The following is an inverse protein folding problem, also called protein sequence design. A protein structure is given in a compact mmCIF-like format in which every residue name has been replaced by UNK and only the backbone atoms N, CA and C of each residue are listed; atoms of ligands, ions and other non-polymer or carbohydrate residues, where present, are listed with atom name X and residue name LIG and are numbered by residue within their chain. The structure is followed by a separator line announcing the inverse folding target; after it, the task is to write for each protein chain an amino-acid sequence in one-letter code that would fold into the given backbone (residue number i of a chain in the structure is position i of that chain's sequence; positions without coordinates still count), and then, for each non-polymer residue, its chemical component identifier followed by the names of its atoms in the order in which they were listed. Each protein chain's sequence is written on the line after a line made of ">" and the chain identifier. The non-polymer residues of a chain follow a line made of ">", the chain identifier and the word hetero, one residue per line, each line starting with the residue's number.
data_IF_439738626307
#
_entry.id   IF_439738626307
#
_cell.length_a   1.000
_cell.length_b   1.000
_cell.length_c   1.000
_cell.angle_alpha   90.00
_cell.angle_beta   90.00
_cell.angle_gamma   90.00
#
_symmetry.space_group_name_H-M   'P 1'
#
loop_
_entity.id
_entity.type
_entity.pdbx_description
1 polymer ?
#
# COMPACT_ATOMS: atom_id res chain seq x y z
N UNK A 1 -2.16 13.12 -5.05
CA UNK A 1 -2.74 13.70 -3.45
C UNK A 1 -3.36 14.90 -3.81
N UNK A 2 -4.73 15.25 -3.89
CA UNK A 2 -4.86 16.49 -3.42
C UNK A 2 -5.03 16.93 -2.18
N UNK A 3 -4.51 16.46 -1.25
CA UNK A 3 -4.21 16.53 0.45
C UNK A 3 -5.14 16.65 1.55
N UNK A 4 -6.62 16.55 0.86
CA UNK A 4 -7.62 16.63 2.08
C UNK A 4 -7.71 15.16 3.29
N UNK A 5 -7.26 14.51 2.40
CA UNK A 5 -7.45 13.15 3.36
C UNK A 5 -6.08 12.45 3.63
N UNK A 6 -5.57 12.45 4.67
CA UNK A 6 -4.93 11.93 5.67
C UNK A 6 -3.94 10.44 5.09
N UNK A 7 -4.48 9.24 4.68
CA UNK A 7 -4.39 8.43 3.98
C UNK A 7 -3.67 8.49 2.93
N UNK A 8 -4.59 9.41 1.93
CA UNK A 8 -4.44 9.31 0.52
C UNK A 8 -2.91 10.35 0.20
N UNK A 9 -2.76 11.15 1.35
CA UNK A 9 -1.41 12.53 1.35
C UNK A 9 -0.21 11.70 2.48
N UNK A 10 -0.01 11.46 3.09
CA UNK A 10 0.96 10.21 3.77
C UNK A 10 1.11 9.02 3.83
N UNK A 11 -0.12 8.24 3.50
CA UNK A 11 -0.58 6.88 3.54
C UNK A 11 0.21 6.36 2.22
N UNK A 12 -0.26 7.13 0.76
CA UNK A 12 0.63 7.11 0.01
C UNK A 12 2.19 6.90 -0.20
N UNK A 13 2.88 7.82 0.53
CA UNK A 13 4.43 8.23 0.85
C UNK A 13 4.77 6.83 1.74
N UNK A 14 4.22 6.70 2.94
CA UNK A 14 4.07 5.63 3.98
C UNK A 14 4.18 4.03 2.69
N UNK A 15 3.44 4.03 1.86
CA UNK A 15 3.47 2.63 1.47
C UNK A 15 4.82 2.64 0.19
N UNK A 16 4.79 3.62 -0.25
CA UNK A 16 6.72 3.65 -1.06
C UNK A 16 7.84 3.36 -0.19
N UNK A 17 7.29 3.86 1.41
CA UNK A 17 8.43 3.20 1.85
C UNK A 17 8.19 1.91 2.36
N UNK A 18 7.54 1.33 2.69
CA UNK A 18 6.83 0.28 2.72
C UNK A 18 7.64 -0.72 1.53
N UNK A 19 6.80 -0.24 0.57
CA UNK A 19 7.44 -1.14 -0.74
C UNK A 19 8.76 -1.06 -0.83
N UNK A 20 9.71 -0.07 -0.68
CA UNK A 20 11.16 -0.30 -0.63
C UNK A 20 11.40 -0.56 0.17
N UNK A 21 11.36 -1.45 1.35
CA UNK A 21 11.84 -2.17 2.40
C UNK A 21 11.50 -3.58 2.05
N UNK A 22 10.67 -3.85 1.65
CA UNK A 22 9.82 -5.29 0.89
C UNK A 22 11.26 -5.40 -0.43
N UNK A 23 11.33 -4.58 -1.23
CA UNK A 23 12.01 -4.76 -2.02
C UNK A 23 13.51 -4.66 -1.87
N UNK A 24 13.99 -4.83 -0.72
CA UNK A 24 15.11 -4.67 0.32
C UNK A 24 15.19 -5.82 0.71
N UNK A 25 14.52 -6.24 0.74
CA UNK A 25 14.26 -7.87 1.89
C UNK A 25 14.37 -7.62 3.63
N UNK A 26 14.40 -6.26 3.61
CA UNK A 26 13.97 -5.68 4.82
C UNK A 26 12.49 -6.06 5.76
N UNK A 27 12.80 -7.26 7.14
CA UNK A 27 11.50 -7.19 7.61
C UNK A 27 10.10 -7.17 6.91
N UNK A 28 10.48 -8.57 5.39
CA UNK A 28 9.80 -8.24 4.43
C UNK A 28 8.34 -8.63 4.68
N UNK A 29 7.89 -9.94 5.20
CA UNK A 29 7.05 -10.38 5.89
C UNK A 29 5.81 -9.28 6.64
N UNK A 30 6.51 -8.63 7.52
CA UNK A 30 6.21 -7.73 8.53
C UNK A 30 5.52 -6.49 7.73
N UNK A 31 6.46 -5.70 6.33
CA UNK A 31 5.94 -5.15 6.24
C UNK A 31 5.07 -5.16 4.75
N UNK A 32 4.69 -6.73 4.41
CA UNK A 32 3.78 -6.95 3.39
C UNK A 32 2.28 -7.16 4.44
N UNK A 33 2.40 -7.41 5.62
CA UNK A 33 1.07 -6.94 6.78
C UNK A 33 0.88 -5.39 7.09
N UNK A 34 1.85 -4.76 7.08
CA UNK A 34 1.65 -3.02 7.47
C UNK A 34 0.89 -2.77 5.79
N UNK A 35 1.31 -2.74 4.91
CA UNK A 35 1.51 -2.48 3.44
C UNK A 35 -0.31 -3.19 3.26
N UNK A 36 -0.67 -3.80 3.64
CA UNK A 36 -1.87 -4.72 3.62
C UNK A 36 -3.10 -3.78 4.50
N UNK A 37 -2.39 -2.96 5.60
CA UNK A 37 -3.53 -2.81 6.63
C UNK A 37 -3.07 -1.39 6.00
N UNK A 38 -2.35 -0.73 5.34
CA UNK A 38 -2.34 0.53 4.94
C UNK A 38 -3.58 0.60 3.81
N UNK A 39 -3.64 -0.44 2.75
CA UNK A 39 -3.83 -0.57 1.73
C UNK A 39 -6.02 -0.18 2.30
N UNK A 40 -5.97 -0.73 3.14
CA UNK A 40 -7.79 -0.72 3.92
C UNK A 40 -7.81 0.77 4.32
N UNK A 41 -6.71 0.85 4.84
CA UNK A 41 -7.02 2.30 5.63
C UNK A 41 -7.04 3.57 4.29
N UNK A 42 -6.66 3.43 3.83
CA UNK A 42 -6.53 4.12 2.07
C UNK A 42 -7.89 3.96 1.24
N UNK A 43 -8.28 2.72 1.37
CA UNK A 43 -9.98 2.34 0.80
C UNK A 43 -11.08 3.33 1.74
N UNK A 44 -10.95 2.89 3.17
CA UNK A 44 -12.04 3.05 3.91
C UNK A 44 -12.22 4.59 4.34
N UNK A 45 -10.71 5.46 4.24
CA UNK A 45 -10.16 6.37 5.10
C UNK A 45 -10.37 7.98 4.03
N UNK A 46 -10.13 7.50 2.57
CA UNK A 46 -10.32 8.43 1.53
C UNK A 46 -11.92 8.65 0.92
N UNK A 47 -11.63 10.36 0.79
CA UNK A 47 -12.88 10.68 0.27
C UNK A 47 -13.53 10.59 -1.18
N UNK A 48 -12.26 10.56 -1.79
CA UNK A 48 -12.56 9.95 -3.36
C UNK A 48 -11.56 8.82 -3.86
N UNK A 49 -12.15 8.62 -5.12
CA UNK A 49 -11.38 7.53 -5.97
C UNK A 49 -10.33 7.13 -6.20
N UNK A 50 -9.33 8.57 -6.40
CA UNK A 50 -8.01 8.86 -5.88
C UNK A 50 -7.30 8.02 -4.85
N UNK A 51 -7.78 8.28 -4.00
CA UNK A 51 -7.07 7.27 -2.38
C UNK A 51 -7.78 6.20 -2.40
N UNK A 52 -9.37 5.98 -2.51
CA UNK A 52 -10.18 4.60 -2.27
C UNK A 52 -9.67 3.36 -3.56
N UNK A 53 -9.42 3.58 -4.82
CA UNK A 53 -9.13 3.14 -5.65
C UNK A 53 -7.30 2.74 -5.66
N UNK A 54 -6.49 3.64 -4.91
CA UNK A 54 -5.30 3.03 -4.92
C UNK A 54 -4.31 2.07 -4.24
N UNK A 55 -5.14 1.66 -3.37
CA UNK A 55 -4.98 -0.11 -3.41
C UNK A 55 -5.49 -0.88 -3.57
N UNK A 56 -6.21 -0.74 -5.31
CA UNK A 56 -6.44 -2.31 -5.91
C UNK A 56 -4.95 -2.83 -6.75
N UNK A 57 -4.86 -1.63 -7.21
CA UNK A 57 -3.63 -2.39 -8.47
C UNK A 57 -2.06 -3.33 -7.62
N UNK A 58 -2.25 -2.35 -6.43
CA UNK A 58 -1.48 -3.17 -4.87
C UNK A 58 -1.77 -4.15 -4.65
N UNK A 59 -3.30 -4.52 -4.36
CA UNK A 59 -3.59 -6.03 -3.73
C UNK A 59 -3.58 -6.64 -4.73
N UNK A 60 -3.64 -6.58 -6.38
CA UNK A 60 -3.75 -7.30 -7.12
C UNK A 60 -2.52 -7.64 -7.78
N UNK A 61 -1.63 -6.53 -7.90
CA UNK A 61 -0.22 -7.12 -7.70
C UNK A 61 0.07 -8.17 -6.68
N UNK A 62 0.36 -8.34 -5.29
CA UNK A 62 0.63 -9.21 -4.65
C UNK A 62 -0.17 -10.38 -4.69
N UNK A 63 -1.31 -10.24 -4.71
CA UNK A 63 -2.39 -11.71 -4.97
C UNK A 63 -2.08 -12.07 -6.70
N UNK A 64 -2.01 -11.42 -7.54
CA UNK A 64 -1.69 -12.53 -8.70
C UNK A 64 0.10 -12.41 -8.64
N UNK A 65 0.85 -11.65 -8.82
CA UNK A 65 2.62 -12.17 -8.93
C UNK A 65 3.10 -12.06 -7.42
N UNK A 66 2.42 -13.29 -5.85
CA UNK A 66 3.34 -13.42 -5.10
C UNK A 66 4.58 -13.64 -5.14
N UNK A 67 5.19 -13.77 -5.94
CA UNK A 67 6.72 -14.33 -6.71
C UNK A 67 7.61 -13.12 -6.54
N UNK A 68 6.76 -11.63 -6.73
CA UNK A 68 7.73 -10.86 -7.47
C UNK A 68 7.68 -10.05 -5.56
N UNK A 69 7.33 -10.46 -5.16
CA UNK A 69 7.11 -10.33 -3.19
C UNK A 69 7.87 -11.26 -2.17
N UNK A 70 8.29 -12.32 -2.95
CA UNK A 70 9.11 -13.32 -2.32
C UNK A 70 7.84 -14.29 -1.91
N UNK A 71 7.18 -15.07 -2.79
CA UNK A 71 6.70 -15.46 -2.90
C UNK A 71 6.85 -17.33 -3.67
#
# INVERSE_FOLDING_TARGET
>A
SCGKCTPCRIGSTRGVEGIDKIRANKEREENLILLADLCDTMEHGSLCAMGGLTPFPVRSAIEQFPEDFGG
#
